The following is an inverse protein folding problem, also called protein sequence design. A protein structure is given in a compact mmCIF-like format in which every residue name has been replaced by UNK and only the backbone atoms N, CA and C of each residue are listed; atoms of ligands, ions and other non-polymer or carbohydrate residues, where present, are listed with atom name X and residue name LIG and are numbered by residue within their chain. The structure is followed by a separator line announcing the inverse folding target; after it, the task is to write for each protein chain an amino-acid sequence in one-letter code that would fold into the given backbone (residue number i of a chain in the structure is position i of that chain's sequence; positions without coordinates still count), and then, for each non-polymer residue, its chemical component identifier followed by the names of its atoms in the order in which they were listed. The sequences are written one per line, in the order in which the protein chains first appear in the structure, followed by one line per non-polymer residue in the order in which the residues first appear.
data_IF_996532662894
#
_entry.id   IF_996532662894
#
_cell.length_a   1.000
_cell.length_b   1.000
_cell.length_c   1.000
_cell.angle_alpha   90.00
_cell.angle_beta   90.00
_cell.angle_gamma   90.00
#
_symmetry.space_group_name_H-M   'P 1'
#
loop_
_entity.id
_entity.type
_entity.pdbx_description
1 polymer ?
#
# COMPACT_ATOMS: atom_id res chain seq x y z
N UNK A 1 9.06 32.95 -31.79
CA UNK A 1 9.15 32.23 -31.25
C UNK A 1 8.17 31.32 -31.11
N UNK A 2 8.36 29.87 -31.39
CA UNK A 2 7.77 28.60 -31.83
C UNK A 2 7.61 28.10 -30.52
N UNK A 3 6.51 28.09 -30.12
CA UNK A 3 6.18 26.77 -29.00
C UNK A 3 6.57 26.04 -28.45
N UNK A 4 7.52 25.63 -27.82
CA UNK A 4 8.41 24.71 -27.34
C UNK A 4 7.53 23.64 -26.82
N UNK A 5 6.46 24.78 -25.59
CA UNK A 5 6.20 24.00 -24.59
C UNK A 5 4.98 23.07 -24.43
N UNK A 6 3.99 22.98 -25.85
CA UNK A 6 3.06 22.07 -25.65
C UNK A 6 3.39 20.76 -26.24
N UNK A 7 4.24 20.25 -25.79
CA UNK A 7 5.12 18.47 -26.18
C UNK A 7 5.56 18.33 -25.01
N UNK A 8 5.73 19.03 -23.78
CA UNK A 8 6.08 18.90 -22.97
C UNK A 8 4.78 18.31 -22.07
N UNK A 9 3.67 19.11 -21.95
CA UNK A 9 2.55 19.18 -21.09
C UNK A 9 1.87 17.75 -21.77
N UNK A 10 1.78 17.61 -22.92
CA UNK A 10 1.44 16.39 -23.44
C UNK A 10 1.97 15.13 -23.02
N UNK A 11 3.38 15.18 -23.35
CA UNK A 11 3.88 14.10 -22.49
C UNK A 11 3.97 13.88 -21.19
N UNK A 12 3.49 14.95 -20.29
CA UNK A 12 3.46 14.74 -18.98
C UNK A 12 1.55 14.19 -18.62
N UNK A 13 1.05 14.74 -19.12
CA UNK A 13 -0.30 14.38 -18.96
C UNK A 13 -0.74 12.82 -19.77
N UNK A 14 0.02 12.10 -20.69
CA UNK A 14 0.40 10.68 -21.36
C UNK A 14 1.04 10.31 -19.82
N UNK A 15 1.77 10.41 -19.29
CA UNK A 15 2.60 9.89 -18.57
C UNK A 15 1.84 9.69 -17.01
N UNK A 16 1.00 10.70 -16.60
CA UNK A 16 0.08 10.61 -15.39
C UNK A 16 -0.94 9.96 -15.89
N UNK A 17 -1.47 9.59 -17.33
CA UNK A 17 -2.35 8.53 -17.31
C UNK A 17 -1.95 7.35 -17.00
N UNK A 18 -0.74 6.89 -17.62
CA UNK A 18 -0.06 5.00 -17.06
C UNK A 18 0.11 5.37 -15.92
N UNK A 19 0.10 6.45 -15.01
CA UNK A 19 0.89 6.37 -13.31
C UNK A 19 -0.79 6.24 -12.82
N UNK A 20 -2.08 6.67 -13.13
CA UNK A 20 -3.37 6.51 -12.54
C UNK A 20 -3.75 5.08 -12.81
N UNK A 21 -3.54 4.56 -14.03
CA UNK A 21 -3.72 3.16 -14.23
C UNK A 21 -2.43 2.03 -13.61
N UNK A 22 -1.05 2.52 -13.52
CA UNK A 22 -0.74 1.75 -12.19
C UNK A 22 -1.26 1.77 -11.06
N UNK A 23 -1.53 2.94 -10.32
CA UNK A 23 -1.98 2.86 -9.24
C UNK A 23 -3.37 2.55 -9.13
N UNK A 24 -4.33 2.54 -10.26
CA UNK A 24 -5.31 1.78 -9.93
C UNK A 24 -5.54 0.02 -9.23
N UNK A 25 -4.72 -0.79 -10.55
CA UNK A 25 -4.27 -1.55 -10.88
C UNK A 25 -3.36 -2.51 -9.54
N UNK A 26 -2.85 -1.70 -8.89
CA UNK A 26 -1.84 -1.79 -7.60
C UNK A 26 -2.23 -2.62 -6.64
N UNK A 27 -2.37 -3.60 -6.33
CA UNK A 27 -2.36 -4.55 -5.32
C UNK A 27 -1.66 -5.24 -4.71
N UNK A 28 -1.72 -5.84 -3.39
CA UNK A 28 -0.58 -6.85 -2.65
C UNK A 28 -0.32 -7.71 -3.10
N UNK A 29 0.80 -8.41 -2.94
CA UNK A 29 0.86 -9.77 -3.52
C UNK A 29 0.84 -11.21 -2.26
N UNK A 30 0.49 -11.88 -2.58
CA UNK A 30 0.28 -13.03 -1.71
C UNK A 30 1.50 -13.56 -0.54
N UNK A 31 2.86 -13.31 -1.00
CA UNK A 31 3.84 -13.79 -0.71
C UNK A 31 4.65 -12.04 -0.25
N UNK A 32 4.22 -10.80 -0.24
CA UNK A 32 4.83 -9.95 -0.69
C UNK A 32 4.82 -9.34 0.85
N UNK A 33 5.60 -8.58 1.32
CA UNK A 33 5.31 -8.21 3.14
C UNK A 33 5.19 -6.60 3.10
N UNK A 34 4.59 -6.14 4.18
CA UNK A 34 3.72 -5.22 4.23
C UNK A 34 5.35 -3.58 3.61
N UNK A 35 6.11 -3.93 4.04
CA UNK A 35 7.09 -2.66 3.84
C UNK A 35 7.56 -2.41 2.67
N UNK A 36 7.19 -3.50 1.79
CA UNK A 36 7.62 -3.78 0.11
C UNK A 36 5.85 -3.39 -0.10
N UNK A 37 5.08 -3.92 -0.16
CA UNK A 37 3.96 -3.18 -0.26
C UNK A 37 3.93 -1.89 -0.39
N UNK A 38 4.42 -1.12 0.30
CA UNK A 38 3.55 -0.03 1.04
C UNK A 38 4.81 0.86 0.15
N UNK A 39 5.80 0.18 0.17
CA UNK A 39 7.25 0.72 -1.28
C UNK A 39 6.79 1.22 -1.71
N UNK A 40 6.08 0.00 -2.88
CA UNK A 40 5.36 0.23 -4.28
C UNK A 40 4.56 1.20 -4.43
N UNK A 41 3.49 1.34 -2.88
CA UNK A 41 2.65 2.21 -3.51
C UNK A 41 3.49 4.07 -2.90
N UNK A 42 3.89 4.18 -2.52
CA UNK A 42 4.71 5.32 -2.12
C UNK A 42 5.20 5.29 -3.41
N UNK A 43 5.88 4.88 -4.11
CA UNK A 43 6.70 5.18 -5.36
C UNK A 43 5.53 5.52 -6.74
N UNK A 44 4.87 5.14 -6.59
CA UNK A 44 3.85 5.19 -7.98
C UNK A 44 3.12 6.50 -7.34
N UNK A 45 2.82 6.56 -6.02
CA UNK A 45 2.33 7.90 -5.20
C UNK A 45 3.01 9.44 -5.25
N UNK A 46 4.66 8.94 -5.46
CA UNK A 46 5.27 10.11 -5.79
C UNK A 46 5.66 10.85 -7.14
N UNK A 47 5.61 9.44 -7.46
CA UNK A 47 5.95 10.34 -8.97
C UNK A 47 4.52 10.55 -9.63
N UNK A 48 3.07 10.30 -8.97
CA UNK A 48 1.89 11.01 -9.53
C UNK A 48 2.17 12.74 -8.88
N UNK A 49 2.16 12.65 -7.60
CA UNK A 49 2.43 13.97 -7.02
C UNK A 49 3.48 14.94 -7.75
N UNK A 50 4.31 14.39 -7.93
CA UNK A 50 5.46 15.28 -8.62
C UNK A 50 5.49 15.69 -10.27
N UNK A 51 4.34 14.85 -10.71
CA UNK A 51 3.68 14.89 -11.64
C UNK A 51 2.08 16.02 -11.78
N UNK A 52 1.97 16.54 -10.41
CA UNK A 52 1.27 17.64 -10.52
C UNK A 52 -0.18 16.97 -9.71
N UNK A 53 -0.87 15.66 -9.58
CA UNK A 53 -1.46 14.80 -8.87
C UNK A 53 -1.74 15.21 -7.41
N UNK A 54 -3.18 15.40 -6.89
CA UNK A 54 -2.80 15.58 -5.61
C UNK A 54 -3.24 14.43 -4.71
N UNK A 55 -2.23 13.64 -4.31
CA UNK A 55 -1.73 12.29 -3.54
C UNK A 55 -1.69 12.05 -1.95
N UNK A 56 -2.98 12.72 -1.21
CA UNK A 56 -3.33 13.34 -0.20
C UNK A 56 -2.90 11.60 0.20
N UNK A 57 -2.90 11.59 1.57
CA UNK A 57 -2.18 10.48 3.06
C UNK A 57 -3.96 9.89 2.82
N UNK A 58 -4.91 10.29 3.04
CA UNK A 58 -6.00 9.77 3.21
C UNK A 58 -6.26 8.79 1.77
N UNK A 59 -5.96 9.47 0.72
CA UNK A 59 -6.33 8.44 -0.71
C UNK A 59 -5.56 7.45 -0.38
N UNK A 60 -4.33 7.24 -0.49
CA UNK A 60 -2.89 6.46 -0.06
C UNK A 60 -3.71 5.29 0.96
N UNK A 61 -3.20 5.66 2.07
CA UNK A 61 -4.76 4.87 3.24
C UNK A 61 -5.85 4.33 2.48
N UNK A 62 -6.90 4.78 2.17
CA UNK A 62 -7.52 3.85 1.63
C UNK A 62 -7.48 3.16 0.41
N UNK A 63 -6.15 3.43 -0.19
CA UNK A 63 -5.87 2.54 -1.21
C UNK A 63 -5.57 1.16 -0.71
N UNK A 64 -4.23 1.72 -0.31
CA UNK A 64 -3.73 0.18 0.71
C UNK A 64 -4.83 -0.61 1.80
N UNK A 65 -5.68 -0.15 2.46
CA UNK A 65 -6.58 -0.66 2.96
C UNK A 65 -7.80 -1.51 2.08
N UNK A 66 -8.02 -0.78 0.92
CA UNK A 66 -8.33 -1.48 -0.21
C UNK A 66 -8.27 -3.04 -0.78
N UNK A 67 -6.48 -2.59 -0.85
CA UNK A 67 -5.97 -3.81 -1.93
C UNK A 67 -5.50 -4.63 -1.14
N UNK A 68 -4.88 -4.71 -0.30
CA UNK A 68 -4.27 -5.26 0.93
C UNK A 68 -5.26 -6.78 0.98
N UNK A 69 -4.11 -8.12 1.40
CA UNK A 69 -4.43 -9.35 0.97
C UNK A 69 -5.13 -10.13 2.01
N UNK A 70 -6.31 -11.04 1.88
CA UNK A 70 -7.53 -11.45 2.76
C UNK A 70 -6.35 -11.77 4.13
N UNK A 71 -5.30 -11.74 4.55
CA UNK A 71 -4.70 -12.20 5.58
C UNK A 71 -4.32 -10.59 6.22
N UNK A 72 -4.89 -9.87 6.25
CA UNK A 72 -4.56 -8.90 6.77
C UNK A 72 -6.35 -8.04 6.92
N UNK A 73 -7.19 -9.09 6.69
CA UNK A 73 -8.66 -8.34 6.49
C UNK A 73 -9.14 -7.92 8.12
N UNK A 74 -8.90 -8.76 8.94
CA UNK A 74 -9.27 -8.43 10.20
C UNK A 74 -8.45 -7.39 10.75
N UNK A 75 -7.59 -6.97 10.56
CA UNK A 75 -6.79 -6.24 10.82
C UNK A 75 -7.13 -4.38 10.43
N UNK A 76 -7.81 -4.70 8.99
CA UNK A 76 -8.31 -3.14 7.87
C UNK A 76 -9.89 -2.85 8.98
N UNK A 77 -10.40 -4.64 8.98
CA UNK A 77 -11.92 -4.22 9.89
C UNK A 77 -11.54 -3.41 11.53
N UNK A 78 -10.53 -3.96 11.96
CA UNK A 78 -10.21 -3.44 13.31
C UNK A 78 -9.62 -1.67 13.49
N UNK A 79 -8.91 -1.33 12.63
CA UNK A 79 -8.62 -0.24 11.96
C UNK A 79 -9.68 0.84 11.66
N UNK A 80 -10.69 0.46 10.61
CA UNK A 80 -11.53 0.88 10.21
C UNK A 80 -12.77 1.15 11.17
N UNK A 81 -12.79 0.30 12.15
CA UNK A 81 -13.88 0.17 13.35
C UNK A 81 -13.08 1.56 14.27
N UNK A 82 -11.85 1.36 14.54
CA UNK A 82 -11.57 2.30 15.66
C UNK A 82 -10.50 3.71 15.43
N UNK A 83 -10.44 3.42 14.25
CA UNK A 83 -10.00 5.15 13.84
C UNK A 83 -10.55 6.05 12.99
N UNK A 84 -10.34 6.98 12.63
CA UNK A 84 -10.81 7.81 11.41
C UNK A 84 -9.97 7.87 10.18
N UNK A 85 -9.60 6.57 9.45
CA UNK A 85 -9.10 6.36 8.36
C UNK A 85 -8.81 7.61 6.99
N UNK A 86 -9.43 8.12 7.55
CA UNK A 86 -9.72 10.00 6.56
C UNK A 86 -8.74 11.18 7.19
N UNK A 87 -8.49 10.92 8.28
CA UNK A 87 -7.09 11.39 8.79
C UNK A 87 -6.01 10.66 9.21
N UNK A 88 -6.08 9.50 9.02
CA UNK A 88 -4.78 9.00 9.22
C UNK A 88 -3.65 9.35 8.81
N UNK A 89 -2.39 9.08 9.29
CA UNK A 89 -1.06 9.42 8.09
C UNK A 89 -0.97 7.94 7.92
N UNK A 90 0.23 7.94 7.36
CA UNK A 90 0.57 6.73 6.00
C UNK A 90 1.88 5.96 7.18
N UNK A 91 2.58 6.82 7.90
CA UNK A 91 3.34 6.11 8.98
C UNK A 91 2.14 5.50 9.97
N UNK A 92 1.39 5.90 10.44
CA UNK A 92 0.33 5.37 11.40
C UNK A 92 0.37 4.03 10.78
N UNK A 93 -0.49 3.75 9.77
CA UNK A 93 -1.25 2.84 8.87
C UNK A 93 -0.12 1.52 9.22
N UNK A 94 1.65 2.19 8.53
CA UNK A 94 2.47 1.20 8.34
C UNK A 94 2.91 0.55 9.60
N UNK A 95 2.90 1.80 10.87
CA UNK A 95 3.29 0.67 12.13
C UNK A 95 2.13 -0.10 12.41
N UNK A 96 0.98 -0.15 12.06
CA UNK A 96 -0.48 -0.96 12.35
C UNK A 96 -0.22 -2.17 11.59
N UNK A 97 -0.53 -1.91 10.84
CA UNK A 97 0.42 -3.24 9.63
C UNK A 97 1.49 -4.35 10.26
N UNK A 98 2.67 -3.31 10.00
CA UNK A 98 3.99 -4.09 10.56
C UNK A 98 3.95 -5.12 11.67
N UNK A 99 3.25 -4.46 12.89
CA UNK A 99 3.10 -4.65 14.06
C UNK A 99 3.04 -6.29 13.97
N UNK A 100 1.30 -6.29 13.30
CA UNK A 100 0.41 -7.30 12.99
C UNK A 100 1.13 -8.39 12.10
N UNK A 101 1.85 -8.24 10.88
CA UNK A 101 2.14 -9.02 10.47
C UNK A 101 3.64 -9.81 10.88
N UNK A 102 4.49 -8.83 11.85
CA UNK A 102 5.92 -9.76 13.17
C UNK A 102 4.61 -10.13 13.68
N UNK A 103 3.46 -10.00 14.41
CA UNK A 103 2.96 -11.08 15.14
C UNK A 103 2.28 -12.34 14.70
N UNK A 104 1.63 -12.45 13.22
CA UNK A 104 1.61 -13.36 12.49
C UNK A 104 2.49 -13.99 12.43
N UNK A 105 3.56 -13.63 12.06
CA UNK A 105 4.91 -14.46 11.79
C UNK A 105 5.17 -15.63 12.60
N UNK A 106 5.11 -15.45 13.85
CA UNK A 106 5.27 -15.83 14.60
C UNK A 106 4.36 -16.82 15.31
N UNK A 107 3.10 -17.09 15.23
CA UNK A 107 2.52 -17.50 15.29
C UNK A 107 2.54 -18.83 14.01
N UNK A 108 3.01 -18.68 12.96
CA UNK A 108 2.80 -19.81 11.87
C UNK A 108 4.27 -20.43 12.34
N UNK A 109 5.35 -19.71 12.95
CA UNK A 109 6.51 -20.65 13.26
C UNK A 109 6.27 -21.40 14.67
N UNK A 110 5.62 -21.33 15.32
CA UNK A 110 5.29 -21.85 16.50
C UNK A 110 4.44 -22.76 16.50
N UNK A 111 3.61 -22.89 15.36
CA UNK A 111 2.42 -23.73 15.25
C UNK A 111 3.41 -24.79 13.87
N UNK A 112 3.87 -24.36 13.53
CA UNK A 112 4.98 -25.44 12.42
C UNK A 112 6.13 -26.39 13.72
N UNK A 113 6.56 -25.98 14.87
CA UNK A 113 7.42 -26.32 15.82
C UNK A 113 6.63 -27.64 16.21
N UNK A 114 5.06 -26.89 16.91
CA UNK A 114 4.53 -28.07 17.65
C UNK A 114 3.84 -28.98 16.86
N UNK A 115 3.94 -29.04 15.44
CA UNK A 115 3.50 -29.84 14.53
C UNK A 115 4.38 -30.95 14.52
N UNK A 116 5.78 -30.72 14.02
CA UNK A 116 6.83 -31.44 14.34
C UNK A 116 7.19 -32.01 15.44
N UNK A 117 6.97 -31.84 17.22
CA UNK A 117 7.13 -32.70 17.90
C UNK A 117 5.96 -33.71 18.01
N UNK A 118 5.05 -33.46 17.88
CA UNK A 118 3.92 -34.21 18.12
C UNK A 118 3.92 -35.84 17.12
N UNK A 119 5.14 -36.11 15.82
CA UNK A 119 5.51 -37.50 14.88
C UNK A 119 6.56 -37.82 15.72
N UNK A 120 6.92 -37.50 16.60
CA UNK A 120 8.07 -38.46 16.98
C UNK A 120 8.20 -38.86 18.40
#
# INVERSE_FOLDING_TARGET
MKKKFGGNERVKWSLLQTLRRDFEVLEMKNEENIDDYLGRVMAVSNKMRSNGEDMSDSKIVEKILRTLTDKFKYVVVAIEESKDTRKMMIDDLQRSLSVHEKKFKKISHEEGDQALNLRG
#
